data_IF_428794545353
#
_entry.id   IF_428794545353
#
_cell.length_a   1.000
_cell.length_b   1.000
_cell.length_c   1.000
_cell.angle_alpha   90.00
_cell.angle_beta   90.00
_cell.angle_gamma   90.00
#
_symmetry.space_group_name_H-M   'P 1'
#
loop_
_entity.id
_entity.type
_entity.pdbx_description
1 polymer ?
#
# COMPACT_ATOMS: atom_id res chain seq x y z
N UNK A 1 22.00 -32.29 -7.14
CA UNK A 1 22.51 -30.40 -6.86
C UNK A 1 21.10 -29.80 -6.59
N UNK A 2 20.64 -29.66 -5.03
CA UNK A 2 19.66 -29.02 -4.81
C UNK A 2 19.44 -27.99 -5.29
N UNK A 3 18.49 -27.53 -5.86
CA UNK A 3 18.39 -26.32 -6.28
C UNK A 3 17.87 -25.23 -5.25
N UNK A 4 18.68 -24.27 -4.59
CA UNK A 4 17.95 -23.49 -3.86
C UNK A 4 16.97 -22.13 -4.54
N UNK A 5 15.69 -22.60 -4.34
CA UNK A 5 15.05 -21.06 -3.98
C UNK A 5 15.28 -20.20 -3.46
N UNK A 6 15.92 -19.09 -4.76
CA UNK A 6 16.17 -17.89 -3.87
C UNK A 6 14.89 -17.50 -2.84
N UNK A 7 15.28 -17.33 -1.91
CA UNK A 7 14.08 -16.62 -1.20
C UNK A 7 13.88 -15.19 -1.33
N UNK A 8 14.69 -14.76 -2.45
CA UNK A 8 14.31 -12.94 -3.13
C UNK A 8 13.76 -12.97 -3.72
N UNK A 9 12.63 -14.26 -4.14
CA UNK A 9 11.68 -14.04 -5.27
C UNK A 9 10.04 -13.83 -4.79
N UNK A 10 10.06 -13.45 -3.32
CA UNK A 10 9.14 -13.00 -2.27
C UNK A 10 9.37 -11.60 -1.98
N UNK A 11 9.41 -10.87 -2.96
CA UNK A 11 9.17 -9.28 -2.61
C UNK A 11 8.36 -9.45 -1.49
N UNK A 12 8.59 -9.05 -0.50
CA UNK A 12 7.79 -8.72 1.11
C UNK A 12 7.19 -7.71 0.62
N UNK A 13 5.96 -7.14 0.70
CA UNK A 13 4.81 -6.06 0.64
C UNK A 13 5.31 -5.25 2.14
N UNK A 14 6.19 -4.29 1.97
CA UNK A 14 6.38 -3.46 2.97
C UNK A 14 6.22 -2.08 3.45
N UNK A 15 4.55 -2.16 3.51
CA UNK A 15 4.07 -1.14 3.22
C UNK A 15 2.20 -1.22 3.56
N UNK A 16 1.72 -0.76 4.39
CA UNK A 16 0.02 -0.24 4.90
C UNK A 16 -0.49 0.41 3.74
N UNK A 17 -1.74 -0.05 3.12
CA UNK A 17 -2.32 1.52 2.52
C UNK A 17 -3.72 1.60 3.36
N UNK A 18 -4.18 2.70 3.22
CA UNK A 18 -5.48 3.10 4.18
C UNK A 18 -6.30 3.98 3.23
N UNK A 19 -7.44 3.99 2.94
CA UNK A 19 -8.32 4.35 2.19
C UNK A 19 -9.35 5.55 2.78
N UNK A 20 -9.61 6.74 2.83
CA UNK A 20 -10.07 7.75 3.34
C UNK A 20 -10.47 8.46 2.84
N UNK A 21 -11.68 8.72 3.03
CA UNK A 21 -12.77 9.72 2.50
C UNK A 21 -12.22 11.38 3.15
N UNK A 22 -11.78 12.13 2.62
CA UNK A 22 -11.56 13.34 3.16
C UNK A 22 -12.60 14.59 3.30
N UNK A 23 -13.62 14.22 1.91
CA UNK A 23 -14.88 15.05 2.00
C UNK A 23 -16.13 14.36 0.64
N UNK A 24 -16.77 15.21 0.52
CA UNK A 24 -17.63 14.38 -0.89
C UNK A 24 -16.91 14.09 -1.91
N UNK A 25 -17.03 13.05 -2.23
CA UNK A 25 -16.47 12.49 -3.95
C UNK A 25 -14.86 12.98 -3.46
N UNK A 26 -13.98 12.94 -2.62
CA UNK A 26 -12.79 13.33 -2.41
C UNK A 26 -12.54 12.45 -1.88
N UNK A 27 -11.34 11.16 -2.06
CA UNK A 27 -10.93 9.85 -1.97
C UNK A 27 -9.79 9.81 -1.83
N UNK A 28 -8.61 9.71 -0.48
CA UNK A 28 -7.29 9.25 -0.72
C UNK A 28 -6.87 8.73 -0.32
N UNK A 29 -5.69 7.71 -0.79
CA UNK A 29 -4.87 6.43 -0.32
C UNK A 29 -3.51 6.89 0.08
N UNK A 30 -3.67 7.03 1.61
CA UNK A 30 -2.54 6.70 2.14
C UNK A 30 -1.63 5.47 2.34
N UNK A 31 -0.16 5.79 2.50
CA UNK A 31 0.28 4.72 2.52
C UNK A 31 1.48 4.59 3.45
N UNK A 32 1.78 4.10 4.56
CA UNK A 32 2.43 3.85 5.69
C UNK A 32 3.27 2.76 5.53
N UNK A 33 4.77 3.00 5.48
CA UNK A 33 5.88 2.17 5.58
C UNK A 33 6.56 1.26 6.27
N UNK A 34 6.29 -0.11 6.38
CA UNK A 34 6.89 -1.40 7.93
C UNK A 34 8.35 -1.31 6.94
N UNK A 35 8.98 -1.06 8.08
CA UNK A 35 10.40 -1.14 8.63
C UNK A 35 10.89 -2.05 8.90
N UNK A 36 12.57 -2.18 8.77
CA UNK A 36 12.90 -3.66 8.51
C UNK A 36 12.99 -4.30 10.40
N UNK A 37 12.38 -3.79 10.97
CA UNK A 37 12.07 -4.25 12.68
C UNK A 37 10.50 -4.59 12.53
N UNK A 38 9.85 -4.06 11.17
CA UNK A 38 8.08 -4.61 11.20
C UNK A 38 7.54 -3.66 11.78
N UNK A 39 8.14 -2.20 12.12
CA UNK A 39 7.35 -1.32 13.46
C UNK A 39 6.86 -0.75 11.36
N UNK A 40 5.26 0.14 11.44
CA UNK A 40 5.05 1.30 11.10
C UNK A 40 5.75 2.42 11.08
N UNK A 41 5.96 3.20 9.69
CA UNK A 41 6.48 4.29 10.15
C UNK A 41 4.91 5.42 10.53
N UNK A 42 5.54 6.13 11.34
CA UNK A 42 5.03 7.19 12.22
C UNK A 42 3.98 8.32 10.90
N UNK A 43 5.10 8.42 9.65
CA UNK A 43 4.56 9.36 8.82
C UNK A 43 3.95 8.75 7.43
N UNK A 44 2.76 9.08 7.27
CA UNK A 44 1.56 8.56 5.85
C UNK A 44 2.25 9.45 4.92
N UNK A 45 1.81 8.66 3.35
CA UNK A 45 2.20 10.00 2.44
C UNK A 45 1.18 9.45 1.65
N UNK A 46 0.07 10.38 0.89
CA UNK A 46 -0.72 10.21 -0.18
C UNK A 46 -0.21 9.46 -1.36
N UNK A 47 -0.64 8.18 -1.89
CA UNK A 47 -0.66 7.51 -3.30
C UNK A 47 -1.43 7.72 -4.57
N UNK A 48 -2.41 7.85 -3.77
CA UNK A 48 -3.50 7.74 -4.79
C UNK A 48 -4.59 8.42 -4.65
N UNK A 49 -5.33 9.30 -5.36
CA UNK A 49 -6.31 10.09 -5.25
C UNK A 49 -7.35 9.97 -6.32
N UNK A 50 -8.60 9.81 -6.04
CA UNK A 50 -10.03 9.31 -6.65
C UNK A 50 -11.22 10.32 -6.16
N UNK A 51 -11.96 10.45 -7.23
CA UNK A 51 -13.26 11.26 -7.13
C UNK A 51 -14.30 10.56 -6.20
N UNK A 52 -14.14 8.96 -6.91
CA UNK A 52 -14.87 7.86 -6.02
C UNK A 52 -14.49 6.82 -5.14
N UNK A 53 -15.40 6.14 -4.66
CA UNK A 53 -14.52 4.78 -3.58
C UNK A 53 -14.30 3.72 -4.66
N UNK A 54 -14.90 4.04 -5.50
CA UNK A 54 -15.06 3.02 -6.76
C UNK A 54 -13.64 2.90 -7.38
N UNK A 55 -12.99 4.24 -7.21
CA UNK A 55 -11.41 4.35 -8.59
C UNK A 55 -10.34 3.90 -7.39
N UNK A 56 -10.70 4.06 -6.18
CA UNK A 56 -9.32 4.08 -5.48
C UNK A 56 -9.15 2.50 -4.89
N UNK A 57 -10.64 1.87 -4.99
CA UNK A 57 -10.86 0.54 -4.44
C UNK A 57 -10.22 -0.29 -5.95
N UNK A 58 -10.44 0.00 -6.93
CA UNK A 58 -10.22 -0.55 -8.24
C UNK A 58 -8.55 0.01 -8.09
N UNK A 59 -8.08 0.81 -7.99
CA UNK A 59 -6.71 1.60 -8.00
C UNK A 59 -6.08 0.19 -7.23
N UNK A 60 -6.23 0.15 -5.61
CA UNK A 60 -5.79 -0.92 -4.69
C UNK A 60 -5.73 -2.04 -5.30
N UNK A 61 -6.90 -2.87 -6.19
CA UNK A 61 -6.85 -3.77 -6.55
C UNK A 61 -5.67 -4.63 -7.59
N UNK A 62 -4.73 -3.13 -8.37
CA UNK A 62 -3.82 -3.32 -8.81
C UNK A 62 -2.29 -2.76 -9.03
N UNK A 63 -2.32 -2.91 -7.38
CA UNK A 63 -0.96 -2.87 -7.12
C UNK A 63 -0.74 -4.11 -6.41
#
# INVERSE_FOLDING_TARGET
MSTMISLNKFQQLRHVDEIVEQAVNSWWVYRRTIGYNGGLSATARVVFFGRTKAQVTEWMANQ
#
